data_IF_739579866015
#
_entry.id   IF_739579866015
#
_cell.length_a   1.000
_cell.length_b   1.000
_cell.length_c   1.000
_cell.angle_alpha   90.00
_cell.angle_beta   90.00
_cell.angle_gamma   90.00
#
_symmetry.space_group_name_H-M   'P 1'
#
loop_
_entity.id
_entity.type
_entity.pdbx_description
1 polymer ?
#
# COMPACT_ATOMS: atom_id res chain seq x y z
N UNK A 1 25.37 15.84 -4.55
CA UNK A 1 23.71 16.57 -4.58
C UNK A 1 23.11 15.01 -3.78
N UNK A 2 22.72 15.42 -2.61
CA UNK A 2 22.19 14.42 -1.42
C UNK A 2 20.65 14.34 -2.38
N UNK A 3 20.70 13.12 -2.71
CA UNK A 3 18.93 12.93 -3.03
C UNK A 3 18.45 12.13 -1.50
N UNK A 4 18.26 13.59 -0.83
CA UNK A 4 16.80 13.44 0.35
C UNK A 4 15.51 12.78 -0.63
N UNK A 5 15.81 11.44 -0.65
CA UNK A 5 14.40 10.69 -0.62
C UNK A 5 13.69 11.04 0.64
N UNK A 6 12.47 11.61 0.38
CA UNK A 6 11.35 12.12 1.43
C UNK A 6 10.48 10.35 1.93
N UNK A 7 11.79 9.08 1.91
CA UNK A 7 11.54 7.88 2.22
C UNK A 7 10.58 7.78 3.58
N UNK A 8 9.24 8.16 3.59
CA UNK A 8 8.57 8.02 4.39
C UNK A 8 9.34 7.13 5.39
N UNK A 9 9.39 7.64 6.57
CA UNK A 9 9.95 6.25 7.98
C UNK A 9 9.43 4.88 7.28
N UNK A 10 10.67 4.17 6.77
CA UNK A 10 10.55 3.21 6.32
C UNK A 10 9.00 2.22 6.97
N UNK A 11 8.65 2.21 8.16
CA UNK A 11 8.11 1.67 9.17
C UNK A 11 6.91 2.62 8.81
N UNK A 12 6.55 3.95 8.63
CA UNK A 12 4.94 4.47 8.90
C UNK A 12 3.85 4.39 8.30
N UNK A 13 4.10 3.73 7.27
CA UNK A 13 2.85 3.08 6.54
C UNK A 13 2.88 1.82 6.97
N UNK A 14 3.69 0.79 7.73
CA UNK A 14 2.91 -0.03 7.95
C UNK A 14 2.53 0.15 9.80
N UNK A 15 3.05 0.94 10.05
CA UNK A 15 2.93 1.13 11.80
C UNK A 15 1.42 1.76 11.73
N UNK A 16 1.00 2.57 10.81
CA UNK A 16 -0.56 3.08 10.38
C UNK A 16 -1.49 2.21 10.07
N UNK A 17 -1.14 1.00 9.20
CA UNK A 17 -1.71 -0.54 8.90
C UNK A 17 -2.22 -1.13 10.66
N UNK A 18 -1.32 -0.94 10.99
CA UNK A 18 -1.12 -2.22 12.29
C UNK A 18 -2.16 -1.09 13.55
N UNK A 19 -1.89 0.17 13.71
CA UNK A 19 -2.58 1.22 14.29
C UNK A 19 -4.18 1.14 14.10
N UNK A 20 -4.75 1.26 12.81
CA UNK A 20 -5.89 1.53 12.50
C UNK A 20 -6.36 -0.09 12.09
N UNK A 21 -5.62 -1.35 13.20
CA UNK A 21 -6.44 -2.74 13.17
C UNK A 21 -6.72 -3.16 11.84
N UNK A 22 -5.94 -2.95 10.93
CA UNK A 22 -6.22 -3.76 9.45
C UNK A 22 -6.34 -5.19 9.46
N UNK A 23 -4.98 -5.50 10.49
CA UNK A 23 -4.66 -6.87 10.42
C UNK A 23 -5.88 -7.99 11.10
N UNK A 24 -6.76 -7.35 11.67
CA UNK A 24 -8.12 -8.08 11.80
C UNK A 24 -8.90 -8.28 10.52
N UNK A 25 -8.80 -7.47 9.51
CA UNK A 25 -9.92 -7.80 8.55
C UNK A 25 -9.10 -8.18 7.20
N UNK A 26 -7.49 -8.16 7.16
CA UNK A 26 -7.14 -8.11 5.90
C UNK A 26 -5.95 -9.39 6.69
N UNK A 27 -5.00 -10.51 5.81
CA UNK A 27 -4.83 -11.57 5.71
C UNK A 27 -3.34 -11.07 5.40
N UNK A 28 -1.96 -11.65 6.40
CA UNK A 28 -0.41 -10.94 6.17
C UNK A 28 -0.46 -10.42 4.40
N UNK A 29 -0.84 -11.57 3.76
CA UNK A 29 -0.45 -11.07 2.09
C UNK A 29 -1.11 -9.49 1.30
N UNK A 30 -2.20 -9.70 1.94
CA UNK A 30 -3.40 -8.75 1.94
C UNK A 30 -2.24 -7.41 2.07
N UNK A 31 -2.03 -7.80 3.22
CA UNK A 31 -1.80 -6.38 3.73
C UNK A 31 -0.18 -6.17 3.43
N UNK A 32 0.70 -6.80 3.30
CA UNK A 32 1.92 -6.47 2.31
C UNK A 32 1.70 -5.93 0.84
N UNK A 33 0.69 -5.98 0.36
CA UNK A 33 0.38 -5.97 -0.93
C UNK A 33 -0.25 -4.28 -0.91
N UNK A 34 -0.93 -3.93 0.20
CA UNK A 34 -1.45 -2.88 0.39
C UNK A 34 -0.29 -1.93 0.97
N UNK A 35 0.63 -2.30 1.41
CA UNK A 35 1.67 -1.47 1.89
C UNK A 35 2.49 -1.31 1.05
N UNK A 36 2.96 -2.45 -0.24
CA UNK A 36 3.55 -2.29 -0.93
C UNK A 36 3.15 -0.73 -1.94
N UNK A 37 1.82 -0.34 -2.34
CA UNK A 37 1.10 -0.09 -3.30
C UNK A 37 1.21 1.30 -2.77
N UNK A 38 0.95 1.70 -1.46
CA UNK A 38 1.17 2.68 0.03
C UNK A 38 2.09 3.95 -0.38
N UNK A 39 3.05 2.32 0.08
CA UNK A 39 4.60 2.88 -0.54
C UNK A 39 5.03 3.59 -1.53
N UNK A 40 4.94 3.04 -2.68
CA UNK A 40 5.09 3.38 -4.10
C UNK A 40 4.06 4.50 -4.62
N UNK A 41 2.84 4.61 -3.56
CA UNK A 41 1.90 5.74 -4.07
C UNK A 41 2.14 7.22 -3.75
N UNK A 42 3.11 6.93 -2.48
CA UNK A 42 3.61 7.94 -1.32
C UNK A 42 4.93 8.58 -2.18
N UNK A 43 5.85 7.46 -2.54
CA UNK A 43 6.99 8.06 -3.39
C UNK A 43 7.41 9.09 -4.80
N UNK A 44 7.74 9.43 -4.48
CA UNK A 44 8.09 11.11 -5.50
C UNK A 44 7.98 10.32 -6.82
N UNK A 45 7.18 10.26 -7.98
CA UNK A 45 7.73 10.21 -9.48
C UNK A 45 6.50 8.88 -9.90
N UNK A 46 6.14 8.47 -8.56
CA UNK A 46 5.09 7.00 -8.87
C UNK A 46 4.06 7.85 -9.62
N UNK A 47 3.84 7.32 -10.92
CA UNK A 47 2.58 7.41 -11.83
C UNK A 47 1.56 6.56 -12.46
N UNK A 48 1.42 5.50 -11.58
CA UNK A 48 0.71 4.57 -11.02
C UNK A 48 0.77 3.56 -12.14
N UNK A 49 1.72 3.18 -12.50
CA UNK A 49 2.00 2.35 -13.41
C UNK A 49 2.41 0.81 -12.66
N UNK A 50 2.30 -0.30 -12.88
CA UNK A 50 2.42 -1.49 -12.34
C UNK A 50 3.92 -1.85 -12.29
N UNK A 51 4.64 -1.46 -13.52
CA UNK A 51 6.11 -1.75 -13.91
C UNK A 51 6.34 -1.22 -12.99
N UNK A 52 6.43 -0.35 -11.99
CA UNK A 52 6.98 0.84 -11.61
C UNK A 52 7.14 0.48 -10.30
N UNK A 53 6.69 -0.62 -9.55
CA UNK A 53 6.17 -1.18 -8.54
C UNK A 53 7.12 -2.35 -8.01
N UNK A 54 8.10 -2.53 -9.18
CA UNK A 54 9.21 -3.48 -9.06
C UNK A 54 10.13 -3.09 -8.31
N UNK A 55 10.57 -1.44 -7.96
CA UNK A 55 11.21 -0.84 -6.63
C UNK A 55 10.85 -1.35 -5.24
N UNK A 56 9.69 -1.67 -5.32
CA UNK A 56 8.87 -1.65 -3.71
C UNK A 56 8.33 -3.15 -3.25
N UNK A 57 8.62 -4.19 -4.64
CA UNK A 57 8.41 -5.61 -3.98
C UNK A 57 9.26 -6.33 -4.88
N UNK A 58 9.10 -7.26 -4.03
CA UNK A 58 9.97 -8.96 -4.42
C UNK A 58 8.97 -9.78 -5.10
N UNK A 59 8.02 -8.98 -5.21
CA UNK A 59 6.38 -10.06 -6.27
C UNK A 59 6.47 -9.68 -7.82
N UNK A 60 6.71 -10.68 -8.55
CA UNK A 60 6.46 -10.11 -9.63
C UNK A 60 5.40 -9.32 -9.94
N UNK A 61 5.46 -8.84 -11.37
CA UNK A 61 4.41 -7.10 -11.68
C UNK A 61 3.29 -8.00 -12.23
N UNK A 62 3.06 -9.42 -12.55
CA UNK A 62 1.93 -10.29 -12.55
C UNK A 62 1.30 -10.19 -11.67
N UNK A 63 1.91 -10.70 -10.45
CA UNK A 63 1.34 -11.07 -8.90
C UNK A 63 0.87 -9.78 -8.33
N UNK A 64 1.54 -8.50 -8.81
CA UNK A 64 0.77 -7.28 -7.94
C UNK A 64 -0.09 -6.76 -8.67
N UNK A 65 -0.45 -7.20 -10.55
CA UNK A 65 -1.37 -6.98 -10.93
C UNK A 65 -2.65 -7.75 -10.90
N UNK A 66 -2.26 -8.87 -10.55
CA UNK A 66 -3.74 -9.71 -10.10
C UNK A 66 -4.10 -9.31 -8.52
N UNK A 67 -3.22 -9.22 -7.96
CA UNK A 67 -4.01 -8.60 -6.82
C UNK A 67 -4.85 -7.67 -6.87
N UNK A 68 -4.86 -6.68 -7.66
CA UNK A 68 -5.39 -5.11 -7.92
C UNK A 68 -6.65 -5.96 -8.75
N UNK A 69 -6.53 -6.46 -9.86
CA UNK A 69 -7.63 -7.02 -10.73
C UNK A 69 -8.28 -7.84 -9.69
N UNK A 70 -7.96 -9.17 -9.29
CA UNK A 70 -8.41 -10.29 -8.98
C UNK A 70 -8.71 -10.81 -7.69
N UNK A 71 -7.87 -9.97 -6.78
CA UNK A 71 -7.66 -10.35 -5.30
C UNK A 71 -8.97 -10.50 -4.14
N UNK A 72 -8.73 -11.34 -3.69
CA UNK A 72 -9.71 -11.67 -3.12
C UNK A 72 -9.63 -10.98 -1.57
N UNK A 73 -10.21 -9.76 -1.16
CA UNK A 73 -10.10 -9.02 -0.33
C UNK A 73 -11.16 -8.18 -0.81
N UNK A 74 -11.23 -7.62 0.96
CA UNK A 74 -12.74 -6.38 0.93
C UNK A 74 -11.79 -4.97 0.84
N UNK A 75 -12.32 -4.53 -0.27
CA UNK A 75 -12.11 -2.84 -0.66
C UNK A 75 -12.69 -2.09 0.38
N UNK A 76 -13.87 -2.33 0.77
CA UNK A 76 -14.53 -1.81 0.94
C UNK A 76 -13.88 -1.26 2.90
N UNK A 77 -13.78 -1.92 3.62
CA UNK A 77 -13.02 -1.98 4.83
C UNK A 77 -12.13 -0.67 4.61
N UNK A 78 -11.18 -0.45 3.98
CA UNK A 78 -10.10 0.50 3.49
C UNK A 78 -10.82 1.96 3.29
N UNK A 79 -11.93 1.67 1.80
CA UNK A 79 -12.73 2.89 1.94
C UNK A 79 -13.69 3.12 3.30
N UNK A 80 -14.32 2.68 3.93
CA UNK A 80 -14.88 3.14 5.29
C UNK A 80 -13.87 3.77 6.53
N UNK A 81 -12.89 3.22 6.29
CA UNK A 81 -11.85 3.74 7.00
C UNK A 81 -11.46 4.97 6.88
N UNK A 82 -11.01 5.52 5.39
CA UNK A 82 -10.45 6.70 4.62
C UNK A 82 -11.88 7.50 4.67
N UNK A 83 -13.51 7.23 4.77
CA UNK A 83 -14.92 8.03 4.77
C UNK A 83 -14.70 8.36 6.27
N UNK A 84 -14.53 7.87 7.14
CA UNK A 84 -14.72 7.96 8.63
C UNK A 84 -13.72 9.11 8.82
N UNK A 85 -12.57 8.51 8.67
CA UNK A 85 -11.29 9.92 9.01
C UNK A 85 -11.51 11.42 8.13
N UNK A 86 -12.00 11.34 6.86
CA UNK A 86 -12.47 12.45 5.92
C UNK A 86 -13.39 13.26 6.66
N UNK A 87 -14.13 13.02 7.92
CA UNK A 87 -15.16 13.63 8.39
C UNK A 87 -15.13 14.26 9.44
N UNK A 88 -14.30 14.58 9.67
CA UNK A 88 -13.27 15.28 10.53
C UNK A 88 -12.79 16.76 10.03
#
# INVERSE_FOLDING_TARGET
MSHTAIVPESNAIRNYLLQHQLSLYFSKPVLTHVETYMTAATAKGFRGKVTALAEYSDRHRTTLGHFLAEGVWDKTVLQNKVKTESHF
#
